data_IF_894466944047
#
_entry.id   IF_894466944047
#
_cell.length_a   1.000
_cell.length_b   1.000
_cell.length_c   1.000
_cell.angle_alpha   90.00
_cell.angle_beta   90.00
_cell.angle_gamma   90.00
#
_symmetry.space_group_name_H-M   'P 1'
#
loop_
_entity.id
_entity.type
_entity.pdbx_description
1 polymer ?
#
# COMPACT_ATOMS: atom_id res chain seq x y z
N UNK A 1 3.58 -16.58 -9.22
CA UNK A 1 4.43 -15.94 -9.12
C UNK A 1 5.59 -15.94 -8.09
N UNK A 2 6.84 -15.70 -8.65
CA UNK A 2 7.82 -16.08 -7.44
C UNK A 2 8.15 -15.05 -6.46
N UNK A 3 8.56 -15.09 -5.16
CA UNK A 3 9.37 -13.77 -4.01
C UNK A 3 9.51 -13.08 -5.14
N UNK A 4 10.06 -12.26 -5.77
CA UNK A 4 10.79 -11.46 -6.65
C UNK A 4 10.41 -10.76 -6.94
N UNK A 5 9.41 -9.88 -6.19
CA UNK A 5 8.76 -8.23 -6.47
C UNK A 5 9.51 -7.21 -5.85
N UNK A 6 10.30 -7.52 -4.85
CA UNK A 6 11.06 -6.36 -4.08
C UNK A 6 12.57 -7.45 -4.00
N UNK A 7 13.35 -7.21 -5.12
CA UNK A 7 14.59 -7.30 -4.89
C UNK A 7 15.26 -6.25 -4.70
N UNK A 8 15.43 -6.13 -3.18
CA UNK A 8 15.60 -5.07 -2.63
C UNK A 8 17.41 -4.87 -2.89
N UNK A 9 17.80 -3.43 -3.32
CA UNK A 9 18.82 -3.54 -4.45
C UNK A 9 19.84 -3.51 -2.83
N UNK A 10 21.36 -3.90 -3.33
CA UNK A 10 22.34 -4.58 -2.13
C UNK A 10 22.01 -4.19 -0.83
N UNK A 11 21.23 -5.59 -0.84
CA UNK A 11 21.47 -5.64 0.46
C UNK A 11 22.29 -6.61 1.55
N UNK A 12 23.09 -6.77 2.84
CA UNK A 12 23.76 -7.94 3.24
C UNK A 12 23.23 -9.03 2.90
N UNK A 13 24.08 -10.02 2.40
CA UNK A 13 23.71 -11.25 1.89
C UNK A 13 22.91 -11.94 3.65
N UNK A 14 23.04 -11.86 4.74
CA UNK A 14 22.96 -12.84 6.06
C UNK A 14 21.43 -12.12 6.38
N UNK A 15 21.09 -10.35 6.06
CA UNK A 15 19.51 -9.99 6.21
C UNK A 15 18.85 -10.32 5.18
N UNK A 16 19.85 -10.56 3.77
CA UNK A 16 18.45 -11.27 2.83
C UNK A 16 17.75 -12.37 3.23
N UNK A 17 18.64 -13.31 3.49
CA UNK A 17 17.96 -15.02 3.81
C UNK A 17 16.95 -14.95 5.00
N UNK A 18 17.74 -13.67 6.20
CA UNK A 18 16.55 -13.51 7.23
C UNK A 18 15.29 -13.67 6.95
N UNK A 19 15.77 -12.30 5.93
CA UNK A 19 13.97 -11.73 5.33
C UNK A 19 13.45 -12.97 4.82
N UNK A 20 14.06 -13.51 3.52
CA UNK A 20 12.78 -14.04 2.89
C UNK A 20 12.94 -15.52 3.52
N UNK A 21 13.47 -16.05 4.62
CA UNK A 21 13.07 -16.90 5.30
C UNK A 21 11.43 -16.37 6.16
N UNK A 22 11.60 -15.07 6.87
CA UNK A 22 10.66 -15.01 7.48
C UNK A 22 9.07 -14.46 6.52
N UNK A 23 9.77 -13.99 5.15
CA UNK A 23 8.16 -13.65 4.59
C UNK A 23 7.68 -15.52 4.23
N UNK A 24 8.81 -16.18 4.15
CA UNK A 24 8.39 -17.44 4.10
C UNK A 24 7.45 -18.20 4.80
N UNK A 25 7.46 -18.01 6.06
CA UNK A 25 6.92 -18.46 7.45
C UNK A 25 5.87 -17.67 7.70
N UNK A 26 5.36 -16.23 6.58
CA UNK A 26 4.16 -15.77 6.72
C UNK A 26 3.57 -16.15 5.68
N UNK A 27 3.87 -16.27 4.43
CA UNK A 27 2.88 -17.34 3.56
C UNK A 27 2.21 -18.78 4.30
N UNK A 28 3.38 -19.59 4.25
CA UNK A 28 2.64 -20.72 5.43
C UNK A 28 1.69 -20.49 6.27
N UNK A 29 1.70 -19.08 6.98
CA UNK A 29 0.75 -18.78 8.34
C UNK A 29 -0.05 -18.25 8.04
N UNK A 30 -0.29 -17.58 6.67
CA UNK A 30 -1.16 -17.12 6.20
C UNK A 30 -2.45 -17.65 5.61
N UNK A 31 -1.95 -18.53 4.86
CA UNK A 31 -2.87 -19.88 4.72
C UNK A 31 -3.63 -20.89 5.37
N UNK A 32 -2.71 -20.74 6.69
CA UNK A 32 -3.19 -21.59 7.92
C UNK A 32 -4.06 -20.65 8.53
N UNK A 33 -3.59 -19.33 8.81
CA UNK A 33 -5.07 -18.49 9.55
C UNK A 33 -6.64 -18.33 8.47
N UNK A 34 -6.01 -18.08 7.28
CA UNK A 34 -7.08 -18.05 6.51
C UNK A 34 -7.95 -18.75 6.25
N UNK A 35 -8.00 -19.87 6.58
CA UNK A 35 -8.83 -21.66 6.70
C UNK A 35 -9.49 -21.09 7.97
N UNK A 36 -11.22 -21.86 7.08
CA UNK A 36 -12.25 -21.53 8.15
C UNK A 36 -13.03 -23.14 7.68
N UNK A 37 -13.57 -23.94 9.01
CA UNK A 37 -14.52 -24.65 8.35
C UNK A 37 -15.72 -24.51 7.15
N UNK A 38 -16.31 -23.55 7.04
CA UNK A 38 -16.63 -23.08 5.68
C UNK A 38 -15.78 -23.04 4.74
N UNK A 39 -16.04 -23.94 3.50
CA UNK A 39 -15.14 -24.15 2.34
C UNK A 39 -15.13 -22.50 1.45
N UNK A 40 -16.19 -21.78 1.42
CA UNK A 40 -16.93 -20.76 0.37
C UNK A 40 -15.77 -19.77 1.07
N UNK A 41 -15.17 -19.67 2.58
CA UNK A 41 -14.62 -18.79 2.83
C UNK A 41 -13.34 -18.85 2.54
N UNK A 42 -12.77 -20.14 3.06
CA UNK A 42 -11.22 -20.51 2.39
C UNK A 42 -11.15 -20.30 1.20
N UNK A 43 -11.85 -20.83 0.18
CA UNK A 43 -11.51 -20.61 -1.40
C UNK A 43 -11.26 -18.98 -1.54
N UNK A 44 -12.30 -17.84 -1.09
CA UNK A 44 -12.19 -16.82 -1.20
C UNK A 44 -11.13 -16.40 -0.98
N UNK A 45 -10.90 -15.96 0.39
CA UNK A 45 -9.68 -15.85 1.19
C UNK A 45 -8.34 -16.14 1.10
N UNK A 46 -8.07 -17.06 0.27
CA UNK A 46 -6.72 -17.80 -0.31
C UNK A 46 -6.77 -17.85 -1.99
N UNK A 47 -7.58 -17.36 -2.68
CA UNK A 47 -7.39 -16.55 -3.79
C UNK A 47 -7.33 -15.70 -4.03
N UNK A 48 -7.55 -14.24 -3.21
CA UNK A 48 -6.65 -13.17 -3.02
C UNK A 48 -5.11 -13.34 -2.16
N UNK A 49 -4.91 -14.16 -1.69
CA UNK A 49 -3.47 -14.65 -0.87
C UNK A 49 -2.79 -14.95 -2.01
N UNK A 50 -3.01 -16.23 -2.61
CA UNK A 50 -2.29 -16.68 -3.86
C UNK A 50 -2.48 -16.19 -5.29
N UNK A 51 -3.70 -14.73 -5.88
CA UNK A 51 -2.85 -14.13 -6.63
C UNK A 51 -1.89 -13.40 -6.34
N UNK A 52 -1.10 -13.17 -5.53
CA UNK A 52 0.33 -12.97 -5.09
C UNK A 52 0.00 -11.55 -4.59
N UNK A 53 0.82 -10.59 -4.52
CA UNK A 53 1.43 -8.98 -4.07
C UNK A 53 2.86 -8.98 -3.31
N UNK A 54 3.18 -7.62 -3.75
CA UNK A 54 4.31 -7.27 -3.36
C UNK A 54 4.85 -7.55 -1.61
N UNK A 55 3.63 -7.96 -1.09
CA UNK A 55 4.61 -8.44 0.28
C UNK A 55 4.79 -7.75 1.27
N UNK A 56 4.45 -5.68 0.65
CA UNK A 56 5.39 -4.57 1.13
C UNK A 56 5.41 -4.32 2.97
N UNK A 57 3.57 -4.45 3.69
CA UNK A 57 3.65 -4.32 4.65
C UNK A 57 4.27 -5.91 6.05
N UNK A 58 3.99 -7.59 5.36
CA UNK A 58 5.26 -8.08 5.84
C UNK A 58 6.50 -7.73 5.75
N UNK A 59 6.88 -7.12 4.74
CA UNK A 59 8.68 -6.77 4.53
C UNK A 59 9.24 -5.33 5.67
N UNK A 60 7.84 -4.70 6.11
CA UNK A 60 8.45 -3.51 6.84
C UNK A 60 8.36 -4.55 8.60
N UNK A 61 7.61 -5.87 8.27
CA UNK A 61 7.06 -6.11 9.84
C UNK A 61 8.47 -6.28 10.14
N UNK A 62 9.18 -7.15 8.93
CA UNK A 62 10.21 -8.07 9.11
C UNK A 62 11.37 -7.14 9.31
N UNK A 63 11.53 -6.39 8.57
CA UNK A 63 12.79 -5.11 8.71
C UNK A 63 13.04 -4.17 10.06
N UNK A 64 11.64 -4.03 10.39
CA UNK A 64 11.26 -2.90 11.92
C UNK A 64 11.69 -3.78 13.52
N UNK A 65 11.48 -5.59 12.99
CA UNK A 65 12.22 -6.61 14.10
C UNK A 65 13.52 -6.66 13.67
N UNK A 66 14.64 -6.00 13.18
CA UNK A 66 15.79 -6.38 13.09
C UNK A 66 16.94 -4.84 13.79
N UNK A 67 15.58 -4.47 14.41
CA UNK A 67 16.21 -2.64 15.29
C UNK A 67 15.70 -3.76 16.57
N UNK A 68 15.18 -4.65 16.79
CA UNK A 68 15.22 -4.99 18.04
C UNK A 68 16.13 -5.83 19.06
N UNK A 69 15.82 -6.87 20.00
CA UNK A 69 16.87 -7.42 20.81
C UNK A 69 16.92 -8.78 20.18
N UNK A 70 17.80 -9.02 19.96
CA UNK A 70 18.67 -10.85 19.27
C UNK A 70 17.84 -11.77 19.76
N UNK A 71 17.35 -11.80 20.89
CA UNK A 71 16.83 -12.58 21.65
C UNK A 71 15.20 -12.77 21.41
N UNK A 72 14.94 -11.72 20.15
CA UNK A 72 13.43 -11.89 19.75
C UNK A 72 12.44 -12.93 19.34
N UNK A 73 11.33 -12.98 19.75
CA UNK A 73 10.74 -13.97 19.35
C UNK A 73 10.45 -14.09 17.84
N UNK A 74 11.01 -14.90 16.48
CA UNK A 74 10.72 -15.09 15.58
C UNK A 74 8.92 -15.18 15.34
N UNK A 75 8.50 -16.10 16.00
CA UNK A 75 6.94 -16.71 16.02
C UNK A 75 6.33 -15.26 15.96
N UNK A 76 6.73 -14.30 16.99
CA UNK A 76 5.94 -12.77 17.70
C UNK A 76 5.83 -12.04 16.48
N UNK A 77 7.23 -11.78 15.26
CA UNK A 77 6.93 -10.95 14.49
C UNK A 77 6.18 -12.14 13.25
N UNK A 78 6.11 -13.46 12.79
CA UNK A 78 5.72 -13.83 11.91
C UNK A 78 4.07 -13.57 12.07
N UNK A 79 3.70 -13.58 13.61
CA UNK A 79 2.08 -13.86 14.21
C UNK A 79 1.71 -12.25 13.25
N UNK A 80 2.31 -11.26 14.08
CA UNK A 80 2.29 -9.80 13.56
C UNK A 80 2.17 -9.79 12.30
N UNK A 81 3.05 -9.72 11.23
CA UNK A 81 3.50 -9.91 9.90
C UNK A 81 2.10 -10.49 9.16
N UNK A 82 1.62 -11.58 9.26
CA UNK A 82 0.40 -12.12 9.21
C UNK A 82 -0.77 -11.46 9.93
N UNK A 83 -0.67 -11.06 10.90
CA UNK A 83 -1.96 -10.27 11.36
C UNK A 83 -2.05 -9.51 9.92
N UNK A 84 -1.13 -8.24 10.00
CA UNK A 84 -1.21 -7.24 9.20
C UNK A 84 -1.85 -7.37 7.54
N UNK A 85 -0.94 -8.15 7.01
CA UNK A 85 -1.12 -8.57 6.22
C UNK A 85 -3.01 -8.91 5.89
N UNK A 86 -3.64 -9.84 6.81
CA UNK A 86 -4.27 -10.46 6.78
C UNK A 86 -5.58 -9.40 6.53
N UNK A 87 -5.27 -8.23 7.61
CA UNK A 87 -5.92 -6.38 7.82
C UNK A 87 -6.01 -5.82 6.37
N UNK A 88 -4.73 -6.40 5.61
CA UNK A 88 -5.00 -5.64 4.65
C UNK A 88 -5.85 -6.40 3.29
N UNK A 89 -5.82 -7.59 3.41
CA UNK A 89 -6.33 -8.68 2.45
C UNK A 89 -8.03 -8.28 2.61
N UNK A 90 -8.22 -7.94 3.98
CA UNK A 90 -10.01 -7.83 4.56
C UNK A 90 -10.26 -6.39 4.06
N UNK A 91 -9.28 -5.61 3.95
CA UNK A 91 -9.53 -4.14 3.28
C UNK A 91 -9.60 -4.30 1.86
N UNK A 92 -9.06 -5.29 1.03
CA UNK A 92 -8.83 -5.38 -0.49
C UNK A 92 -10.42 -6.09 -0.75
N UNK A 93 -11.01 -7.23 0.36
CA UNK A 93 -11.96 -7.23 0.16
C UNK A 93 -13.41 -6.52 -0.02
N UNK A 94 -13.37 -5.64 1.29
CA UNK A 94 -14.65 -4.83 1.05
C UNK A 94 -14.08 -3.39 0.07
N UNK A 95 -13.01 -3.01 -0.17
CA UNK A 95 -12.54 -2.01 -1.41
C UNK A 95 -13.47 -2.64 -2.40
N UNK A 96 -13.00 -4.24 -2.99
CA UNK A 96 -13.10 -4.54 -4.12
C UNK A 96 -14.81 -4.46 -4.26
N UNK A 97 -15.77 -4.57 -3.32
CA UNK A 97 -17.34 -4.23 -3.34
C UNK A 97 -17.83 -2.99 -3.68
N UNK A 98 -16.59 -1.76 -2.79
CA UNK A 98 -17.32 0.02 -3.14
C UNK A 98 -16.98 -0.09 -4.33
N UNK A 99 -15.93 -0.58 -4.91
CA UNK A 99 -15.47 0.63 -6.00
C UNK A 99 -16.05 -0.66 -7.15
N UNK A 100 -17.16 -1.70 -7.04
CA UNK A 100 -17.31 -2.70 -8.08
C UNK A 100 -16.46 -3.01 -8.85
N UNK A 101 -14.96 -3.29 -8.15
CA UNK A 101 -13.86 -3.85 -8.91
C UNK A 101 -14.01 -4.99 -10.08
N UNK A 102 -13.74 -5.06 -11.01
CA UNK A 102 -13.83 -6.56 -11.98
C UNK A 102 -12.61 -7.72 -11.83
N UNK A 103 -11.68 -7.13 -11.44
CA UNK A 103 -10.23 -7.37 -11.51
C UNK A 103 -9.45 -7.05 -9.73
N UNK A 104 -8.79 -7.79 -9.55
CA UNK A 104 -7.70 -6.99 -8.11
C UNK A 104 -6.57 -8.69 -8.43
N UNK A 105 -4.89 -7.64 -8.67
CA UNK A 105 -3.89 -8.53 -9.01
C UNK A 105 -4.09 -9.27 -10.29
N UNK A 106 -5.07 -9.03 -10.84
CA UNK A 106 -4.99 -9.35 -12.32
C UNK A 106 -5.32 -11.27 -12.58
N UNK A 107 -6.15 -11.15 -10.82
CA UNK A 107 -7.48 -12.46 -10.81
C UNK A 107 -8.63 -11.51 -10.77
N UNK A 108 -9.81 -12.14 -11.20
CA UNK A 108 -11.61 -11.79 -10.53
C UNK A 108 -11.26 -11.46 -9.03
N UNK A 109 -11.66 -10.10 -8.36
CA UNK A 109 -11.86 -9.79 -7.99
C UNK A 109 -12.83 -10.76 -6.84
N UNK A 110 -12.87 -10.28 -5.30
CA UNK A 110 -14.21 -11.36 -4.87
C UNK A 110 -15.62 -10.72 -5.14
N UNK A 111 -15.94 -10.30 -5.03
CA UNK A 111 -17.11 -9.97 -5.91
C UNK A 111 -17.60 -10.09 -6.79
N UNK A 112 -16.73 -9.98 -8.27
CA UNK A 112 -16.83 -10.21 -9.65
C UNK A 112 -17.04 -12.14 -9.29
N UNK A 113 -16.14 -12.84 -8.36
CA UNK A 113 -16.19 -13.97 -8.99
C UNK A 113 -17.33 -15.18 -8.16
N UNK A 114 -17.59 -14.12 -6.59
CA UNK A 114 -18.36 -14.30 -6.23
C UNK A 114 -19.81 -13.84 -6.08
N UNK A 115 -20.10 -12.91 -5.08
CA UNK A 115 -20.99 -11.77 -5.13
C UNK A 115 -20.32 -11.15 -3.69
N UNK A 116 -21.01 -9.73 -3.72
CA UNK A 116 -20.64 -8.80 -2.47
C UNK A 116 -21.11 -9.58 -1.27
N UNK A 117 -21.74 -10.72 -0.73
CA UNK A 117 -22.28 -11.17 0.60
C UNK A 117 -21.12 -12.13 1.00
N UNK A 118 -20.15 -12.69 0.19
CA UNK A 118 -19.17 -13.43 -0.04
C UNK A 118 -17.96 -12.33 0.10
N UNK A 119 -17.56 -11.80 -0.36
CA UNK A 119 -16.59 -10.79 -0.27
C UNK A 119 -16.54 -10.13 1.48
N UNK A 120 -18.07 -9.13 1.37
CA UNK A 120 -18.17 -8.82 3.09
C UNK A 120 -17.87 -9.76 4.14
N UNK A 121 -18.37 -10.99 3.83
CA UNK A 121 -18.35 -11.87 4.87
C UNK A 121 -16.57 -12.37 5.07
N UNK A 122 -16.36 -12.89 3.56
CA UNK A 122 -14.68 -12.77 4.00
C UNK A 122 -13.64 -11.93 4.42
N UNK A 123 -14.06 -10.62 4.34
CA UNK A 123 -12.85 -9.60 4.88
C UNK A 123 -13.53 -9.49 6.37
N UNK A 124 -14.44 -9.46 6.90
CA UNK A 124 -14.89 -9.68 8.43
C UNK A 124 -14.78 -10.74 8.84
N UNK A 125 -14.47 -11.63 8.13
CA UNK A 125 -13.61 -12.91 8.76
C UNK A 125 -12.03 -12.95 9.04
N UNK A 126 -11.19 -12.81 8.08
CA UNK A 126 -10.02 -12.27 7.70
C UNK A 126 -9.81 -11.29 8.78
N UNK A 127 -10.12 -10.46 9.31
CA UNK A 127 -10.16 -9.54 10.23
C UNK A 127 -10.29 -9.80 11.63
N UNK A 128 -11.44 -10.76 11.81
CA UNK A 128 -10.94 -11.75 13.09
C UNK A 128 -10.02 -12.47 13.10
N UNK A 129 -9.59 -13.10 12.71
CA UNK A 129 -8.42 -13.56 12.49
C UNK A 129 -7.30 -13.19 12.41
N UNK A 130 -6.96 -11.85 12.80
CA UNK A 130 -5.76 -10.41 12.89
C UNK A 130 -6.44 -10.27 13.97
N UNK A 131 -7.49 -10.21 14.67
CA UNK A 131 -7.46 -9.61 15.61
C UNK A 131 -7.24 -11.05 16.88
N UNK A 132 -7.52 -11.97 16.37
CA UNK A 132 -7.22 -13.05 17.49
C UNK A 132 -6.01 -13.52 17.17
N UNK A 133 -4.71 -12.93 16.24
CA UNK A 133 -3.52 -13.39 16.66
C UNK A 133 -2.92 -12.54 17.43
N UNK A 134 -3.34 -10.87 17.37
CA UNK A 134 -3.10 -9.92 17.82
C UNK A 134 -3.10 -9.74 19.21
N UNK A 135 -4.14 -10.52 19.98
CA UNK A 135 -4.20 -11.00 21.55
C UNK A 135 -2.74 -11.76 21.79
N UNK A 136 -2.04 -12.95 21.47
CA UNK A 136 -1.58 -13.12 21.93
C UNK A 136 0.24 -12.36 22.13
N UNK A 137 -0.18 -11.54 21.39
CA UNK A 137 1.43 -10.46 21.40
C UNK A 137 0.97 -9.24 22.42
N UNK A 138 0.08 -9.03 22.81
CA UNK A 138 -0.70 -8.41 24.42
C UNK A 138 -1.71 -7.40 24.10
N UNK A 139 -2.46 -6.71 24.91
CA UNK A 139 -3.24 -5.97 24.85
C UNK A 139 -2.72 -4.52 24.26
N UNK A 140 -1.13 -4.19 24.10
CA UNK A 140 -1.18 -3.18 23.42
C UNK A 140 -0.80 -3.44 22.13
N UNK A 141 -0.53 -4.36 21.13
CA UNK A 141 -0.48 -4.58 19.93
C UNK A 141 -2.03 -4.62 19.31
N UNK A 142 -3.06 -5.08 19.39
CA UNK A 142 -4.59 -4.86 19.82
C UNK A 142 -5.00 -3.72 19.98
N UNK A 143 -4.74 -2.63 20.50
CA UNK A 143 -5.05 -1.32 20.15
C UNK A 143 -4.46 -0.50 19.41
N UNK A 144 -3.17 -1.11 19.05
CA UNK A 144 -2.52 -0.67 18.08
C UNK A 144 -3.11 -0.58 16.67
N UNK A 145 -3.69 -2.09 16.34
CA UNK A 145 -4.68 -2.76 15.36
C UNK A 145 -5.92 -1.67 15.26
N UNK A 146 -6.02 -1.96 16.46
CA UNK A 146 -7.75 -1.20 16.20
C UNK A 146 -7.69 0.71 16.13
N UNK A 147 -6.67 1.15 16.33
CA UNK A 147 -6.53 2.81 16.12
C UNK A 147 -5.94 2.58 14.76
N UNK A 148 -5.30 1.62 14.14
CA UNK A 148 -4.92 1.67 12.60
C UNK A 148 -6.19 1.15 11.80
N UNK A 149 -6.91 0.53 12.21
CA UNK A 149 -7.84 0.44 11.40
C UNK A 149 -9.01 1.56 11.44
N UNK A 150 -9.15 2.27 12.33
CA UNK A 150 -9.89 3.32 12.65
C UNK A 150 -9.71 4.28 11.51
N UNK A 151 -8.41 4.17 11.85
CA UNK A 151 -7.54 5.68 11.13
C UNK A 151 -7.59 5.28 9.14
N UNK A 152 -7.72 3.97 9.24
CA UNK A 152 -8.10 3.77 8.25
C UNK A 152 -9.23 3.49 7.00
N UNK A 153 -10.58 3.53 7.70
CA UNK A 153 -11.53 3.64 7.47
C UNK A 153 -11.83 5.05 7.51
N UNK A 154 -11.30 5.41 8.55
CA UNK A 154 -11.44 7.22 8.36
C UNK A 154 -11.15 7.94 6.98
N UNK A 155 -10.21 6.82 6.60
CA UNK A 155 -9.22 7.79 5.07
C UNK A 155 -10.23 6.63 4.14
N UNK A 156 -10.67 6.13 3.86
CA UNK A 156 -11.87 5.40 2.95
C UNK A 156 -13.23 6.71 2.76
N UNK A 157 -13.62 6.84 4.22
CA UNK A 157 -14.89 7.24 4.25
C UNK A 157 -14.32 8.64 3.92
N UNK A 158 -13.38 9.15 4.24
CA UNK A 158 -12.78 10.90 3.23
C UNK A 158 -12.77 10.81 1.78
N UNK A 159 -12.19 9.91 1.61
CA UNK A 159 -12.15 9.12 0.01
C UNK A 159 -13.65 9.62 -0.76
N UNK A 160 -14.53 8.66 0.39
CA UNK A 160 -15.59 8.73 -0.49
C UNK A 160 -16.66 9.74 -0.38
N UNK A 161 -16.18 10.79 0.66
CA UNK A 161 -17.05 12.18 0.93
C UNK A 161 -16.36 12.99 -0.06
N UNK A 162 -15.03 12.88 -0.25
CA UNK A 162 -14.32 14.28 -1.32
C UNK A 162 -13.78 15.22 -0.48
N UNK A 163 -13.20 16.09 -0.93
CA UNK A 163 -13.12 17.40 -0.46
C UNK A 163 -14.32 18.24 -0.01
N UNK A 164 -14.21 19.11 0.63
CA UNK A 164 -14.90 20.15 0.98
C UNK A 164 -14.66 21.38 -0.15
N UNK A 165 -15.95 22.55 -0.14
CA UNK A 165 -15.06 23.41 -1.31
C UNK A 165 -14.40 24.37 -0.82
N UNK A 166 -13.66 24.46 0.09
CA UNK A 166 -13.05 25.45 1.42
C UNK A 166 -11.88 24.83 0.84
N UNK A 167 -11.78 23.29 1.06
CA UNK A 167 -10.68 22.79 1.39
C UNK A 167 -9.55 22.35 -0.20
N UNK A 168 -8.33 22.21 -0.38
CA UNK A 168 -7.42 22.52 -0.99
C UNK A 168 -7.50 20.51 -1.58
N UNK A 169 -7.94 20.46 -3.01
CA UNK A 169 -8.00 19.02 -3.28
C UNK A 169 -6.60 17.97 -3.02
N UNK A 170 -5.54 18.48 -3.63
CA UNK A 170 -4.43 18.27 -2.57
C UNK A 170 -4.31 17.82 -1.73
N UNK A 171 -4.18 18.72 -0.77
CA UNK A 171 -4.05 18.22 0.68
C UNK A 171 -4.97 17.28 1.21
N UNK A 172 -6.14 17.19 0.50
CA UNK A 172 -6.89 16.13 0.79
C UNK A 172 -6.85 14.87 0.51
N UNK A 173 -6.16 14.98 -1.17
CA UNK A 173 -6.11 13.68 -1.23
C UNK A 173 -4.60 13.08 -0.52
N UNK A 174 -3.80 13.60 -0.27
CA UNK A 174 -2.31 13.29 0.55
C UNK A 174 -2.89 13.06 2.26
N UNK A 175 -4.20 13.65 2.93
CA UNK A 175 -4.57 13.05 3.86
C UNK A 175 -5.08 11.47 3.35
N UNK A 176 -6.08 11.50 2.77
CA UNK A 176 -6.60 10.41 2.22
C UNK A 176 -5.91 9.09 2.01
N UNK A 177 -4.27 9.39 1.45
CA UNK A 177 -2.95 8.52 0.89
C UNK A 177 -2.47 8.19 2.60
N UNK A 178 -2.68 9.03 3.64
CA UNK A 178 -1.83 9.11 4.74
C UNK A 178 -2.55 8.09 5.55
N UNK A 179 -3.45 7.67 5.57
CA UNK A 179 -5.05 7.49 6.76
C UNK A 179 -5.22 5.88 5.90
N UNK A 180 -5.80 5.80 4.34
CA UNK A 180 -5.69 4.63 3.86
C UNK A 180 -4.83 3.80 3.84
N UNK A 181 -3.42 4.40 3.31
CA UNK A 181 -2.54 3.86 2.85
C UNK A 181 -1.33 3.99 3.61
N UNK A 182 -0.79 5.02 4.18
CA UNK A 182 0.21 5.33 5.38
C UNK A 182 0.67 4.87 6.71
N UNK A 183 -1.01 5.12 7.26
CA UNK A 183 -1.39 4.53 8.33
C UNK A 183 -1.27 2.88 8.47
N UNK A 184 -1.42 1.57 7.68
CA UNK A 184 -0.92 0.22 8.04
C UNK A 184 0.33 -0.09 7.86
N UNK A 185 1.08 0.51 6.62
CA UNK A 185 2.26 0.35 6.64
C UNK A 185 3.28 0.97 7.34
N UNK A 186 2.71 2.32 8.33
CA UNK A 186 3.62 2.67 9.34
C UNK A 186 3.41 1.79 10.50
N UNK A 187 2.13 1.18 10.87
CA UNK A 187 2.04 0.10 12.27
C UNK A 187 2.77 -0.89 11.63
N UNK A 188 2.66 -1.49 10.62
CA UNK A 188 3.50 -2.55 10.10
C UNK A 188 4.94 -2.07 10.64
N UNK A 189 5.73 -1.44 10.18
CA UNK A 189 7.13 -1.13 10.82
C UNK A 189 6.94 -0.55 12.37
N UNK A 190 6.13 -0.46 12.73
CA UNK A 190 5.99 -0.33 14.27
C UNK A 190 6.44 -1.49 15.21
N UNK A 191 5.12 -2.55 14.59
CA UNK A 191 4.57 -3.40 15.14
C UNK A 191 5.75 -3.88 15.34
N UNK A 192 6.41 -4.14 14.25
CA UNK A 192 7.58 -5.04 13.49
C UNK A 192 8.69 -4.75 14.84
N UNK A 193 9.23 -3.81 15.32
CA UNK A 193 10.17 -3.04 15.85
C UNK A 193 9.91 -3.49 17.40
N UNK A 194 8.13 -3.44 17.63
CA UNK A 194 7.79 -2.99 19.21
C UNK A 194 7.53 -4.78 19.83
N UNK A 195 7.08 -5.76 18.60
CA UNK A 195 7.44 -7.18 19.54
C UNK A 195 8.97 -7.60 19.37
N UNK A 196 9.29 -7.53 18.78
CA UNK A 196 11.23 -7.18 18.35
C UNK A 196 12.12 -6.67 19.91
N UNK A 197 11.36 -6.20 20.87
CA UNK A 197 11.81 -5.29 21.84
C UNK A 197 12.92 -4.08 21.56
N UNK A 198 12.19 -3.61 20.20
CA UNK A 198 13.30 -2.47 20.00
C UNK A 198 12.61 -1.01 21.16
N UNK A 199 13.81 -0.41 21.27
CA UNK A 199 13.54 1.25 22.18
C UNK A 199 12.50 1.93 21.81
N UNK A 200 11.74 2.36 22.37
CA UNK A 200 10.60 3.60 21.92
C UNK A 200 10.70 4.55 20.75
N UNK A 201 11.88 5.41 21.07
CA UNK A 201 12.58 6.29 19.75
C UNK A 201 12.85 5.48 18.59
N UNK A 202 13.17 4.24 18.60
CA UNK A 202 13.02 3.50 17.56
C UNK A 202 11.94 3.48 17.01
N UNK A 203 11.13 3.01 17.39
CA UNK A 203 9.49 2.48 17.38
C UNK A 203 8.89 3.86 16.78
N UNK A 204 9.05 5.13 17.62
CA UNK A 204 8.78 6.54 17.02
C UNK A 204 9.43 6.16 15.54
N UNK A 205 10.36 6.50 15.01
CA UNK A 205 11.13 6.41 13.83
C UNK A 205 10.43 5.81 12.66
N UNK A 206 11.09 4.59 12.89
CA UNK A 206 10.11 3.34 12.04
C UNK A 206 8.66 3.53 11.62
N UNK A 207 8.07 4.19 12.74
CA UNK A 207 6.67 4.85 12.14
C UNK A 207 6.77 5.64 11.56
N UNK A 208 7.18 6.26 11.84
CA UNK A 208 7.49 8.39 10.77
C UNK A 208 7.93 7.89 9.23
N UNK A 209 9.04 7.07 9.26
CA UNK A 209 9.44 5.82 8.01
C UNK A 209 8.57 5.43 7.20
N UNK A 210 8.01 4.46 7.67
CA UNK A 210 6.61 3.81 7.23
C UNK A 210 5.63 4.67 6.53
N UNK A 211 4.92 5.74 7.72
CA UNK A 211 3.73 6.55 6.84
C UNK A 211 4.53 7.64 5.69
N UNK A 212 5.50 7.93 5.81
CA UNK A 212 5.77 8.68 4.58
C UNK A 212 6.68 7.60 3.14
N UNK A 213 7.08 6.67 3.23
CA UNK A 213 7.55 5.73 2.19
C UNK A 213 6.00 5.41 1.64
N UNK A 214 4.84 5.06 2.47
CA UNK A 214 3.54 4.54 2.36
C UNK A 214 3.25 5.54 1.26
N UNK A 215 3.19 7.18 1.37
CA UNK A 215 2.45 7.93 0.82
C UNK A 215 3.17 8.03 -0.38
N UNK A 216 4.92 7.86 -0.46
CA UNK A 216 5.41 7.74 -1.83
C UNK A 216 5.29 6.84 -2.53
N UNK A 217 5.03 5.71 -1.77
CA UNK A 217 4.57 4.62 -2.51
C UNK A 217 3.33 4.72 -3.33
N UNK A 218 2.33 5.04 -3.03
CA UNK A 218 1.02 5.26 -3.33
C UNK A 218 1.37 6.13 -4.47
N UNK A 219 1.78 7.40 -4.01
CA UNK A 219 2.30 8.52 -5.20
C UNK A 219 2.75 8.17 -6.61
N UNK A 220 4.00 7.08 -6.26
CA UNK A 220 4.27 6.75 -7.35
C UNK A 220 3.48 5.29 -8.47
N UNK A 221 2.77 5.08 -7.79
CA UNK A 221 1.68 3.91 -8.31
C UNK A 221 0.75 4.51 -9.33
N UNK A 222 0.55 6.20 -8.78
CA UNK A 222 -0.21 6.68 -9.67
C UNK A 222 0.46 7.61 -10.67
N UNK A 223 1.54 8.08 -10.18
CA UNK A 223 2.71 7.80 -11.77
C UNK A 223 2.78 7.02 -13.01
N UNK A 224 3.18 5.97 -12.24
CA UNK A 224 3.01 4.91 -13.24
C UNK A 224 2.12 4.29 -13.88
N UNK A 225 0.78 4.67 -13.18
CA UNK A 225 -0.47 4.27 -14.11
C UNK A 225 -0.64 5.58 -15.24
N UNK A 226 -0.11 6.50 -15.29
CA UNK A 226 -0.13 7.29 -16.54
C UNK A 226 0.83 7.21 -17.30
N UNK A 227 2.04 6.84 -16.90
CA UNK A 227 3.46 6.99 -17.77
C UNK A 227 4.16 5.64 -18.12
N UNK A 228 3.21 4.22 -17.63
CA UNK A 228 3.67 3.31 -18.20
C UNK A 228 3.14 2.71 -19.69
N UNK A 229 3.58 2.64 -20.24
CA UNK A 229 2.86 2.01 -22.28
C UNK A 229 2.15 0.59 -21.53
N UNK A 230 1.38 0.16 -22.51
CA UNK A 230 0.50 -1.02 -22.18
C UNK A 230 1.47 -2.80 -22.45
N UNK A 231 2.63 -2.17 -22.73
CA UNK A 231 3.04 -3.47 -23.29
C UNK A 231 4.13 -3.87 -22.66
N UNK A 232 4.27 -2.80 -21.46
CA UNK A 232 5.60 -3.13 -20.68
C UNK A 232 5.23 -3.30 -19.27
N UNK A 233 3.92 -3.19 -19.11
CA UNK A 233 3.13 -3.78 -17.40
C UNK A 233 2.18 -4.62 -17.44
N UNK A 234 1.69 -4.97 -18.28
CA UNK A 234 0.42 -6.03 -18.77
C UNK A 234 -0.78 -5.60 -17.91
N UNK A 235 -0.57 -4.78 -18.04
CA UNK A 235 -1.73 -3.32 -17.85
C UNK A 235 -2.57 -2.60 -18.57
N UNK A 236 -3.87 -2.14 -18.55
CA UNK A 236 -4.25 -0.89 -19.02
C UNK A 236 -3.82 0.16 -18.50
N UNK A 237 -2.91 1.41 -19.12
CA UNK A 237 -2.74 2.57 -18.46
C UNK A 237 -3.77 3.63 -18.06
N UNK A 238 -3.47 4.28 -17.60
CA UNK A 238 -4.56 5.53 -17.18
C UNK A 238 -6.13 4.83 -16.37
N UNK A 239 -5.82 3.70 -15.91
CA UNK A 239 -6.72 3.21 -15.48
C UNK A 239 -8.02 4.24 -14.80
N UNK A 240 -7.48 4.75 -13.54
CA UNK A 240 -7.87 6.06 -12.80
C UNK A 240 -8.32 7.26 -13.67
N UNK A 241 -7.92 7.24 -14.83
CA UNK A 241 -8.04 8.33 -15.65
C UNK A 241 -9.35 8.08 -16.23
N UNK A 242 -9.41 6.87 -16.83
CA UNK A 242 -10.93 5.81 -17.48
C UNK A 242 -11.49 6.32 -16.24
N UNK A 243 -11.77 6.02 -15.28
CA UNK A 243 -12.89 6.25 -13.87
C UNK A 243 -13.07 7.65 -13.59
N UNK A 244 -11.98 8.33 -13.88
CA UNK A 244 -12.57 9.77 -13.68
C UNK A 244 -12.23 10.04 -12.05
N UNK A 245 -11.30 9.01 -12.04
CA UNK A 245 -10.55 9.59 -10.08
C UNK A 245 -9.37 10.31 -10.20
N UNK A 246 -9.10 11.19 -9.47
CA UNK A 246 -8.72 12.69 -9.65
C UNK A 246 -7.24 12.10 -8.82
N UNK A 247 -6.16 11.17 -9.28
CA UNK A 247 -4.85 11.20 -8.82
C UNK A 247 -4.13 12.10 -8.95
N UNK A 248 -2.98 12.34 -8.84
CA UNK A 248 -1.90 13.38 -8.61
C UNK A 248 -1.58 14.25 -9.38
N UNK A 249 -1.39 13.46 -10.68
CA UNK A 249 -0.98 13.95 -12.05
C UNK A 249 -2.12 14.64 -12.50
N UNK A 250 -3.16 14.17 -12.52
CA UNK A 250 -4.23 14.73 -12.92
C UNK A 250 -4.78 15.95 -11.95
N UNK A 251 -4.61 15.79 -10.48
CA UNK A 251 -5.13 16.92 -9.77
C UNK A 251 -3.65 18.16 -9.76
N UNK A 252 -2.67 18.10 -9.96
CA UNK A 252 -1.83 19.16 -10.41
C UNK A 252 -1.97 19.63 -11.97
N UNK A 253 -2.36 18.80 -13.14
CA UNK A 253 -2.65 19.60 -14.08
C UNK A 253 -4.20 20.39 -13.95
N UNK A 254 -5.34 20.04 -13.30
CA UNK A 254 -6.27 20.63 -12.79
C UNK A 254 -6.20 22.10 -12.22
N UNK A 255 -4.61 22.17 -12.03
CA UNK A 255 -4.28 23.91 -11.24
C UNK A 255 -3.68 24.36 -12.58
N UNK A 256 -3.54 23.64 -14.06
CA UNK A 256 -3.09 24.90 -15.06
C UNK A 256 -4.06 25.94 -15.15
N UNK A 257 -3.39 27.01 -15.54
CA UNK A 257 -4.15 27.97 -16.01
C UNK A 257 -4.01 28.36 -17.68
N UNK A 258 -3.44 27.94 -18.45
CA UNK A 258 -2.79 28.03 -19.93
C UNK A 258 -3.65 27.79 -20.52
N UNK A 259 -4.44 28.75 -21.65
CA UNK A 259 -5.64 28.05 -22.37
C UNK A 259 -4.88 27.15 -23.45
N UNK A 260 -3.63 26.72 -23.72
CA UNK A 260 -3.56 25.74 -24.55
C UNK A 260 -3.96 24.18 -23.62
N UNK A 261 -4.13 24.24 -22.20
CA UNK A 261 -4.15 22.82 -21.60
C UNK A 261 -6.00 22.83 -22.02
N UNK A 262 -6.87 23.64 -22.45
CA UNK A 262 -8.34 23.20 -22.34
C UNK A 262 -8.80 22.20 -22.71
N UNK A 263 -8.36 21.59 -23.56
CA UNK A 263 -8.87 20.41 -24.13
C UNK A 263 -8.40 19.28 -22.99
N UNK A 264 -7.16 19.42 -22.12
CA UNK A 264 -6.58 18.31 -21.33
C UNK A 264 -7.79 18.46 -20.05
N UNK A 265 -8.05 19.86 -19.53
CA UNK A 265 -8.97 20.14 -18.60
C UNK A 265 -10.27 19.60 -18.50
N UNK A 266 -10.70 20.09 -19.62
CA UNK A 266 -12.21 19.09 -20.67
C UNK A 266 -12.37 18.00 -20.25
N UNK A 267 -11.40 17.13 -20.95
CA UNK A 267 -11.25 15.64 -21.00
C UNK A 267 -11.23 15.08 -19.20
N UNK A 268 -10.30 15.65 -18.31
CA UNK A 268 -10.06 15.47 -16.93
C UNK A 268 -11.50 15.88 -15.75
N UNK A 269 -12.41 16.44 -16.60
CA UNK A 269 -14.00 17.15 -16.02
C UNK A 269 -14.71 15.58 -15.32
N UNK A 270 -14.29 14.28 -15.76
CA UNK A 270 -15.17 13.27 -15.37
C UNK A 270 -14.58 12.25 -16.10
N UNK A 271 -15.73 10.86 -15.97
CA UNK A 271 -14.85 9.92 -16.24
C UNK A 271 -15.07 9.77 -18.13
N UNK A 272 -13.85 8.84 -18.61
CA UNK A 272 -13.54 8.78 -20.05
C UNK A 272 -13.56 7.11 -20.16
N UNK A 273 -15.42 6.86 -20.69
CA UNK A 273 -15.24 5.43 -21.29
C UNK A 273 -14.80 5.03 -22.27
N UNK A 274 -14.81 6.21 -23.57
CA UNK A 274 -14.05 5.78 -24.59
C UNK A 274 -13.17 5.88 -24.92
N UNK A 275 -12.65 4.94 -25.85
CA UNK A 275 -11.15 4.67 -25.71
C UNK A 275 -10.42 5.80 -26.63
N UNK A 276 -10.95 6.46 -27.75
CA UNK A 276 -10.52 7.54 -28.39
C UNK A 276 -10.11 8.65 -26.88
N UNK A 277 -10.86 8.77 -26.56
CA UNK A 277 -10.78 10.09 -25.60
C UNK A 277 -10.17 9.59 -24.39
N UNK A 278 -9.97 9.03 -24.32
CA UNK A 278 -9.37 8.14 -22.90
C UNK A 278 -7.89 8.08 -23.57
N UNK A 279 -7.53 7.63 -24.97
CA UNK A 279 -6.77 7.72 -25.28
C UNK A 279 -5.57 9.35 -25.62
N UNK A 280 -6.55 10.30 -26.02
CA UNK A 280 -6.29 11.52 -25.95
C UNK A 280 -6.09 11.97 -24.62
N UNK A 281 -6.48 12.12 -23.47
CA UNK A 281 -6.52 12.16 -22.32
C UNK A 281 -5.25 12.04 -21.94
N UNK A 282 -4.65 10.49 -21.80
CA UNK A 282 -3.45 10.39 -21.75
C UNK A 282 -2.23 10.54 -22.24
N UNK A 283 -2.90 11.07 -23.43
CA UNK A 283 -1.76 11.79 -24.80
C UNK A 283 -0.84 13.16 -24.20
N UNK A 284 -2.09 13.98 -23.51
CA UNK A 284 -2.24 14.93 -23.77
C UNK A 284 -1.73 15.35 -22.29
N UNK A 285 -1.72 14.47 -21.25
CA UNK A 285 -1.67 14.18 -19.58
C UNK A 285 -0.26 14.07 -19.47
N UNK A 286 0.40 13.05 -20.34
CA UNK A 286 1.90 12.74 -20.98
C UNK A 286 3.23 13.52 -21.00
N UNK A 287 2.52 14.37 -21.96
CA UNK A 287 2.87 15.61 -22.23
C UNK A 287 2.91 16.97 -21.28
N UNK A 288 2.17 17.09 -20.32
CA UNK A 288 1.71 17.66 -19.34
C UNK A 288 2.73 18.09 -18.45
N UNK A 289 3.47 19.03 -18.15
CA UNK A 289 4.33 19.13 -16.82
C UNK A 289 3.91 19.17 -15.14
N UNK A 290 2.45 18.83 -15.32
CA UNK A 290 2.41 17.77 -14.24
C UNK A 290 2.82 16.40 -13.94
N UNK A 291 3.53 15.99 -14.99
CA UNK A 291 4.15 14.59 -14.68
C UNK A 291 5.44 14.72 -13.96
N UNK A 292 5.84 15.66 -14.51
CA UNK A 292 7.35 16.28 -13.73
C UNK A 292 7.50 16.93 -12.34
N UNK A 293 6.18 17.69 -11.98
CA UNK A 293 5.59 17.88 -10.94
C UNK A 293 5.28 16.76 -9.90
N UNK A 294 4.67 15.52 -10.47
CA UNK A 294 4.24 14.56 -9.60
C UNK A 294 4.83 13.69 -9.11
N UNK A 295 6.13 13.71 -9.97
CA UNK A 295 7.56 12.65 -9.99
C UNK A 295 8.57 14.13 -8.86
N UNK A 296 8.84 15.23 -8.88
CA UNK A 296 9.29 15.84 -7.71
C UNK A 296 8.73 15.83 -6.41
N UNK A 297 7.40 15.47 -6.29
CA UNK A 297 6.64 15.35 -5.16
C UNK A 297 6.86 13.87 -4.66
N UNK A 298 6.98 12.85 -5.45
CA UNK A 298 6.86 11.06 -5.05
C UNK A 298 8.35 11.49 -4.52
N UNK A 299 9.68 12.09 -5.04
CA UNK A 299 11.13 12.34 -4.67
C UNK A 299 11.14 13.16 -3.44
N UNK A 300 10.29 14.01 -3.51
CA UNK A 300 10.43 14.84 -1.92
C UNK A 300 9.61 13.70 -0.61
N UNK A 301 8.82 12.82 -1.10
CA UNK A 301 7.95 12.26 0.09
C UNK A 301 9.32 11.26 0.30
N UNK A 302 9.96 10.55 -0.49
CA UNK A 302 10.99 9.11 -0.33
C UNK A 302 11.92 10.01 0.34
N UNK A 303 12.58 11.50 0.05
CA UNK A 303 13.58 12.05 0.80
C UNK A 303 13.44 12.26 2.09
N UNK A 304 11.83 12.43 2.63
CA UNK A 304 11.53 13.01 3.81
C UNK A 304 11.72 11.42 4.88
N UNK A 305 10.77 10.77 3.79
CA UNK A 305 11.36 9.09 4.27
C UNK A 305 12.67 8.46 4.55
N UNK A 306 13.81 8.82 3.73
CA UNK A 306 14.69 8.40 4.19
C UNK A 306 15.61 9.79 5.33
N UNK A 307 15.27 10.75 4.84
CA UNK A 307 16.10 11.25 6.32
C UNK A 307 15.82 10.90 7.58
N UNK A 308 14.65 10.32 8.21
CA UNK A 308 14.53 9.70 9.26
C UNK A 308 15.07 8.57 9.63
N UNK A 309 15.27 7.66 8.83
CA UNK A 309 16.57 6.89 9.04
C UNK A 309 18.10 7.16 9.56
N UNK A 310 18.38 8.05 9.13
CA UNK A 310 19.49 8.92 10.72
C UNK A 310 19.39 8.88 11.59
N UNK A 311 18.58 8.88 12.14
CA UNK A 311 17.91 8.59 13.52
C UNK A 311 17.61 7.14 13.80
N UNK A 312 18.32 5.69 12.81
CA UNK A 312 17.99 4.87 13.27
C UNK A 312 19.70 4.10 13.26
N UNK A 313 19.93 3.15 13.81
CA UNK A 313 21.40 2.51 14.34
C UNK A 313 22.09 1.81 12.86
N UNK A 314 23.04 2.33 12.82
CA UNK A 314 23.71 2.14 11.53
C UNK A 314 23.86 0.02 11.59
N UNK A 315 22.55 -0.47 10.92
CA UNK A 315 23.05 -1.62 10.64
C UNK A 315 22.04 -1.98 9.09
N UNK A 316 22.34 -3.66 8.74
CA UNK A 316 21.61 -3.35 7.40
C UNK A 316 20.46 -3.60 6.97
N UNK A 317 19.46 -3.50 8.07
CA UNK A 317 18.04 -3.28 7.63
C UNK A 317 17.85 -1.69 7.28
N UNK A 318 18.59 -1.08 8.12
CA UNK A 318 18.58 0.88 7.52
C UNK A 318 18.78 0.65 6.38
N UNK A 319 19.99 0.25 6.13
CA UNK A 319 19.81 0.42 4.49
C UNK A 319 19.39 -0.17 3.46
N UNK A 320 18.33 -1.08 3.65
CA UNK A 320 17.14 -1.65 2.78
C UNK A 320 16.02 -0.80 3.08
N UNK A 321 15.80 -0.50 4.08
CA UNK A 321 14.64 0.58 4.10
C UNK A 321 15.26 1.96 3.14
N UNK A 322 16.39 2.27 3.58
CA UNK A 322 16.72 3.52 2.69
C UNK A 322 17.05 2.95 0.84
N UNK A 323 17.31 1.91 0.63
CA UNK A 323 16.56 0.95 -0.69
C UNK A 323 15.29 1.00 -1.22
N UNK A 324 14.57 1.04 -0.11
CA UNK A 324 13.16 0.81 -0.43
C UNK A 324 12.66 2.40 -1.10
N UNK A 325 12.99 3.70 -0.60
CA UNK A 325 12.88 5.21 -1.37
C UNK A 325 13.37 5.11 -2.52
N UNK A 326 14.60 4.74 -3.06
CA UNK A 326 15.13 4.60 -4.08
C UNK A 326 14.38 3.25 -5.25
N UNK A 327 13.88 2.55 -4.26
CA UNK A 327 12.78 1.79 -5.12
C UNK A 327 11.64 2.82 -6.02
N UNK A 328 10.86 3.59 -4.69
CA UNK A 328 9.98 3.92 -5.02
C UNK A 328 9.92 5.17 -6.11
N UNK A 329 10.88 5.72 -6.17
CA UNK A 329 11.39 6.90 -7.17
C UNK A 329 11.96 6.15 -8.18
N UNK A 330 13.08 5.27 -8.14
CA UNK A 330 13.36 4.51 -10.03
C UNK A 330 11.98 4.39 -10.99
N UNK A 331 11.03 3.70 -9.90
CA UNK A 331 9.65 3.19 -10.71
C UNK A 331 9.18 4.09 -11.43
N UNK A 332 9.19 5.65 -11.42
CA UNK A 332 8.68 6.57 -12.01
C UNK A 332 9.32 6.93 -12.83
N UNK A 333 10.41 7.12 -13.20
CA UNK A 333 10.94 6.87 -14.17
C UNK A 333 12.20 7.92 -14.18
#
# INVERSE_FOLDING_TARGET
MSMAGLTLPSVDGDLDLRVRRRLAEVEDELDRVAASEFGFVTEAAQHLIHAGGKRFRPLLVVLGAEFGKPSSSAGDVVAVATALELIHLATLHHDDVMDEAALRRGAPSANARWDNTVAILTGDYLFARASDRMVDLGLEAVRIQSQTFARLVEGQIRETLGPTEDEDRLEHYLAVLADKTGSLIATSARLGAKVAGAPGDIERVVTEFGEKIGIAFQLSDDVIDIASDADQSGKTPGTDLREGIPTLPMLLAQRSTDPADARLLELLSGPLPDDARHAEALSLLRAHPAMDQARAIVQQWADEARATLGYLPDLPARDALAGLCDLVVSRTG
#
